data_IF_831479275260
#
_entry.id   IF_831479275260
#
_cell.length_a   1.000
_cell.length_b   1.000
_cell.length_c   1.000
_cell.angle_alpha   90.00
_cell.angle_beta   90.00
_cell.angle_gamma   90.00
#
_symmetry.space_group_name_H-M   'P 1'
#
loop_
_entity.id
_entity.type
_entity.pdbx_description
1 polymer ?
#
# COMPACT_ATOMS: atom_id res chain seq x y z
N UNK A 1 35.92 37.38 -12.00
CA UNK A 1 36.15 36.39 -12.66
C UNK A 1 34.82 35.72 -12.47
N UNK A 2 34.10 36.53 -13.31
CA UNK A 2 32.82 36.31 -14.12
C UNK A 2 32.41 34.28 -14.19
N UNK A 3 31.74 34.38 -13.26
CA UNK A 3 31.54 32.59 -14.07
C UNK A 3 30.41 32.75 -15.12
N UNK A 4 30.72 32.00 -16.35
CA UNK A 4 29.90 31.89 -17.50
C UNK A 4 28.88 31.39 -17.28
N UNK A 5 27.57 31.78 -17.76
CA UNK A 5 26.30 31.11 -18.02
C UNK A 5 26.73 30.14 -18.64
N UNK A 6 27.63 29.73 -19.89
CA UNK A 6 27.66 29.39 -20.59
C UNK A 6 27.99 27.41 -20.90
N UNK A 7 28.53 27.43 -19.87
CA UNK A 7 28.30 26.06 -19.57
C UNK A 7 27.84 25.08 -18.50
N UNK A 8 26.20 25.75 -18.65
CA UNK A 8 25.23 24.63 -18.38
C UNK A 8 25.36 23.52 -18.88
N UNK A 9 25.28 22.32 -19.02
CA UNK A 9 25.65 21.09 -19.76
C UNK A 9 24.14 20.91 -20.05
N UNK A 10 22.96 20.99 -21.15
CA UNK A 10 22.01 20.63 -21.42
C UNK A 10 21.25 19.48 -20.70
N UNK A 11 22.01 18.42 -20.76
CA UNK A 11 22.17 16.81 -20.35
C UNK A 11 21.43 17.03 -19.26
N UNK A 12 21.88 18.48 -17.97
CA UNK A 12 21.69 18.42 -16.45
C UNK A 12 20.33 18.93 -16.66
N UNK A 13 19.27 19.58 -17.70
CA UNK A 13 17.95 19.96 -17.45
C UNK A 13 17.24 18.92 -18.01
N UNK A 14 17.46 17.74 -18.85
CA UNK A 14 17.12 16.85 -19.31
C UNK A 14 17.54 15.04 -18.72
N UNK A 15 17.07 15.03 -17.40
CA UNK A 15 17.46 13.84 -16.95
C UNK A 15 16.22 12.99 -16.97
N UNK A 16 16.27 12.19 -18.48
CA UNK A 16 15.22 10.68 -18.57
C UNK A 16 15.65 10.08 -18.05
N UNK A 17 14.38 9.25 -16.81
CA UNK A 17 14.93 8.45 -16.32
C UNK A 17 14.56 6.56 -17.24
N UNK A 18 14.04 6.94 -18.23
CA UNK A 18 13.75 5.81 -19.18
C UNK A 18 14.72 5.24 -19.92
N UNK A 19 15.57 6.49 -20.49
CA UNK A 19 17.24 5.65 -20.81
C UNK A 19 17.82 5.37 -20.22
N UNK A 20 18.14 5.31 -19.16
CA UNK A 20 18.74 4.27 -17.82
C UNK A 20 18.38 2.29 -18.13
N UNK A 21 19.76 1.71 -18.55
CA UNK A 21 19.15 0.45 -18.50
C UNK A 21 18.64 -0.50 -17.09
N UNK A 22 19.48 0.38 -15.76
CA UNK A 22 18.87 0.07 -14.86
C UNK A 22 17.33 -0.02 -14.63
N UNK A 23 16.96 1.19 -14.47
CA UNK A 23 15.04 1.47 -14.41
C UNK A 23 14.09 0.52 -15.60
N UNK A 24 14.57 0.10 -16.53
CA UNK A 24 13.80 -1.22 -17.56
C UNK A 24 14.34 -2.44 -17.07
N UNK A 25 15.44 -2.76 -16.18
CA UNK A 25 15.62 -3.96 -15.62
C UNK A 25 14.24 -3.94 -14.36
N UNK A 26 14.55 -3.08 -13.00
CA UNK A 26 13.62 -2.61 -12.27
C UNK A 26 12.20 -3.02 -12.37
N UNK A 27 11.68 -2.05 -13.62
CA UNK A 27 10.29 -2.13 -14.17
C UNK A 27 10.22 -3.92 -14.45
N UNK A 28 11.12 -4.50 -15.17
CA UNK A 28 10.56 -6.12 -15.89
C UNK A 28 10.69 -6.86 -14.02
N UNK A 29 11.48 -6.60 -13.67
CA UNK A 29 11.68 -7.34 -12.32
C UNK A 29 10.20 -7.17 -11.73
N UNK A 30 9.79 -5.86 -11.20
CA UNK A 30 8.39 -5.61 -11.07
C UNK A 30 7.34 -6.39 -11.10
N UNK A 31 7.00 -6.30 -12.56
CA UNK A 31 5.93 -6.36 -13.49
C UNK A 31 5.74 -8.14 -13.09
N UNK A 32 6.92 -9.24 -12.59
CA UNK A 32 7.45 -10.07 -12.98
C UNK A 32 6.89 -10.96 -11.45
N UNK A 33 7.69 -9.98 -10.51
CA UNK A 33 7.72 -10.37 -9.10
C UNK A 33 6.12 -9.91 -8.43
N UNK A 34 5.91 -8.73 -8.75
CA UNK A 34 4.39 -8.42 -7.67
C UNK A 34 3.32 -8.95 -7.89
N UNK A 35 2.78 -9.78 -9.18
CA UNK A 35 1.46 -11.01 -8.62
C UNK A 35 2.31 -12.26 -8.69
N UNK A 36 3.29 -12.58 -8.20
CA UNK A 36 3.56 -13.44 -7.64
C UNK A 36 3.59 -13.64 -6.01
N UNK A 37 4.17 -12.18 -5.34
CA UNK A 37 3.94 -12.01 -4.19
C UNK A 37 2.40 -12.07 -4.16
N UNK A 38 1.68 -11.10 -4.97
CA UNK A 38 0.23 -10.95 -4.54
C UNK A 38 -0.34 -12.75 -4.37
N UNK A 39 -0.22 -13.02 -5.25
CA UNK A 39 -0.54 -14.37 -5.47
C UNK A 39 -0.58 -15.81 -3.85
N UNK A 40 1.19 -15.50 -3.72
CA UNK A 40 1.46 -15.95 -2.30
C UNK A 40 0.66 -15.15 -1.25
N UNK A 41 0.98 -14.14 -0.86
CA UNK A 41 0.37 -13.39 -0.20
C UNK A 41 -0.95 -13.60 0.27
N UNK A 42 -1.93 -13.78 -0.83
CA UNK A 42 -3.36 -13.77 -0.76
C UNK A 42 -3.81 -15.15 -0.13
N UNK A 43 -2.99 -16.51 -0.96
CA UNK A 43 -3.16 -17.46 -0.17
C UNK A 43 -2.49 -17.74 0.97
N UNK A 44 -1.69 -17.11 1.79
CA UNK A 44 -0.94 -17.12 3.26
C UNK A 44 -1.40 -16.55 3.53
N UNK A 45 -1.95 -15.33 3.60
CA UNK A 45 -2.85 -14.82 4.80
C UNK A 45 -4.41 -14.75 4.86
N UNK A 46 -4.71 -15.30 3.45
CA UNK A 46 -6.58 -16.14 3.66
C UNK A 46 -6.49 -17.40 4.73
N UNK A 47 -5.28 -18.04 4.54
CA UNK A 47 -4.90 -19.34 4.94
C UNK A 47 -5.07 -19.14 6.64
N UNK A 48 -3.93 -18.14 6.91
CA UNK A 48 -3.71 -17.64 8.55
C UNK A 48 -4.74 -16.96 9.30
N UNK A 49 -5.77 -16.31 8.08
CA UNK A 49 -6.68 -15.69 8.73
C UNK A 49 -7.97 -16.39 9.07
N UNK A 50 -8.27 -17.40 8.74
CA UNK A 50 -8.99 -18.43 8.93
C UNK A 50 -8.94 -18.99 9.73
N UNK A 51 -7.39 -19.80 9.89
CA UNK A 51 -6.94 -20.47 11.23
C UNK A 51 -6.79 -19.41 12.50
N UNK A 52 -6.84 -18.28 12.80
CA UNK A 52 -6.63 -17.54 13.70
C UNK A 52 -7.38 -17.22 13.93
N UNK A 53 -8.94 -17.34 13.15
CA UNK A 53 -10.65 -17.03 13.33
C UNK A 53 -10.85 -17.76 13.77
N UNK A 54 -10.54 -19.13 14.30
CA UNK A 54 -10.94 -20.43 14.50
C UNK A 54 -11.44 -20.49 15.90
N UNK A 55 -12.57 -21.05 16.44
CA UNK A 55 -13.04 -20.86 17.59
C UNK A 55 -12.64 -21.13 19.02
N UNK A 56 -11.37 -21.98 19.08
CA UNK A 56 -10.32 -21.96 20.09
C UNK A 56 -9.28 -21.24 19.84
N UNK A 57 -8.78 -20.72 19.23
CA UNK A 57 -7.67 -19.56 18.79
C UNK A 57 -7.94 -18.44 18.82
N UNK A 58 -9.66 -17.55 18.51
CA UNK A 58 -9.87 -16.11 18.48
C UNK A 58 -10.20 -16.08 20.19
N UNK A 59 -10.21 -16.80 20.99
CA UNK A 59 -9.81 -16.10 22.93
C UNK A 59 -8.48 -15.45 22.97
N UNK A 60 -7.34 -15.74 22.16
CA UNK A 60 -6.46 -14.88 22.49
C UNK A 60 -6.25 -13.96 21.85
N UNK A 61 -6.12 -12.74 22.52
CA UNK A 61 -6.19 -10.92 22.03
C UNK A 61 -4.64 -11.09 20.84
N UNK A 62 -3.39 -12.26 20.83
CA UNK A 62 -2.78 -12.19 19.92
C UNK A 62 -3.22 -12.82 18.40
N UNK A 63 -3.81 -14.04 18.44
CA UNK A 63 -4.67 -14.34 17.76
C UNK A 63 -5.35 -13.43 17.05
N UNK A 64 -6.50 -12.59 17.70
CA UNK A 64 -7.11 -11.38 17.16
C UNK A 64 -6.38 -10.25 16.57
N UNK A 65 -5.32 -9.60 16.70
CA UNK A 65 -4.27 -8.80 16.08
C UNK A 65 -4.02 -9.58 15.12
N UNK A 66 -3.59 -10.67 14.80
CA UNK A 66 -2.78 -11.37 13.88
C UNK A 66 -3.64 -11.54 12.71
N UNK A 67 -4.96 -12.09 12.97
CA UNK A 67 -6.23 -12.27 12.07
C UNK A 67 -6.59 -11.04 11.48
N UNK A 68 -6.87 -10.12 12.52
CA UNK A 68 -7.04 -8.38 11.38
C UNK A 68 -6.05 -8.23 10.98
N UNK A 69 -4.79 -8.02 11.32
CA UNK A 69 -3.42 -8.10 9.94
C UNK A 69 -3.40 -8.99 9.04
N UNK A 70 -3.69 -9.94 8.81
CA UNK A 70 -3.48 -10.63 7.69
C UNK A 70 -4.88 -10.65 6.70
N UNK A 71 -6.24 -10.20 7.64
CA UNK A 71 -6.87 -9.30 6.67
C UNK A 71 -6.60 -8.22 6.06
N UNK A 72 -6.61 -7.04 6.42
CA UNK A 72 -5.35 -6.31 5.92
C UNK A 72 -4.28 -6.40 5.29
N UNK A 73 -3.60 -7.09 5.43
CA UNK A 73 -2.42 -7.41 4.31
C UNK A 73 -2.94 -8.26 2.85
N UNK A 74 -4.65 -8.51 3.03
CA UNK A 74 -5.01 -9.06 2.04
C UNK A 74 -5.81 -7.51 1.07
N UNK A 75 -6.36 -7.26 1.94
CA UNK A 75 -6.91 -6.21 1.74
C UNK A 75 -5.86 -5.29 0.38
N UNK A 76 -5.42 -5.37 1.35
CA UNK A 76 -3.49 -4.33 0.69
C UNK A 76 -3.29 -5.33 -0.45
N UNK A 77 -2.67 -6.24 -0.85
CA UNK A 77 -2.65 -7.32 -2.07
C UNK A 77 -3.83 -7.38 -3.07
N UNK A 78 -4.71 -7.12 -2.67
CA UNK A 78 -6.15 -6.97 -3.27
C UNK A 78 -5.94 -5.39 -4.13
N UNK A 79 -5.54 -4.63 -3.33
CA UNK A 79 -5.66 -2.82 -3.84
C UNK A 79 -4.16 -2.87 -4.96
N UNK A 80 -2.97 -3.54 -4.75
CA UNK A 80 -1.87 -3.90 -5.18
C UNK A 80 -1.92 -4.54 -6.62
N UNK A 81 -2.83 -5.53 -6.37
CA UNK A 81 -3.52 -6.18 -7.95
C UNK A 81 -4.00 -5.31 -8.80
N UNK A 82 -4.77 -3.98 -8.35
CA UNK A 82 -5.09 -2.91 -9.19
C UNK A 82 -3.68 -2.62 -10.02
N UNK A 83 -3.16 -2.03 -9.05
CA UNK A 83 -1.71 -1.05 -9.73
C UNK A 83 -1.06 -2.16 -10.35
N UNK A 84 -0.51 -3.53 -10.64
CA UNK A 84 0.26 -4.23 -11.19
C UNK A 84 -1.14 -4.42 -12.49
N UNK A 85 -2.08 -4.38 -12.69
CA UNK A 85 -3.05 -4.39 -13.89
C UNK A 85 -2.96 -3.10 -14.80
N UNK A 86 -2.44 -1.89 -14.40
CA UNK A 86 -2.01 -0.81 -14.72
C UNK A 86 -0.93 -1.47 -15.29
N UNK A 87 0.05 -1.52 -15.20
CA UNK A 87 1.14 -1.85 -15.89
C UNK A 87 1.18 -2.64 -16.98
N UNK A 88 0.22 -3.85 -16.82
CA UNK A 88 -0.03 -4.76 -18.26
C UNK A 88 -1.05 -4.19 -19.13
N UNK A 89 -1.39 -2.76 -19.44
CA UNK A 89 -2.06 -2.64 -19.93
C UNK A 89 -3.51 -1.98 -19.86
N UNK A 90 -3.64 -2.59 -18.72
CA UNK A 90 -4.87 -2.95 -18.31
C UNK A 90 -5.57 -1.27 -17.43
N UNK A 91 -6.13 -0.63 -18.15
CA UNK A 91 -6.47 0.71 -17.22
C UNK A 91 -7.36 0.65 -16.57
N UNK A 92 -7.25 0.04 -15.21
CA UNK A 92 -8.38 0.23 -14.17
C UNK A 92 -7.95 1.53 -12.94
N UNK A 93 -7.19 1.54 -13.41
CA UNK A 93 -6.32 2.80 -12.51
C UNK A 93 -6.93 3.78 -12.62
N UNK A 94 -6.55 4.16 -13.88
CA UNK A 94 -6.91 5.55 -14.84
C UNK A 94 -8.61 5.69 -14.67
N UNK A 95 -8.93 4.58 -14.00
CA UNK A 95 -10.69 5.12 -13.70
C UNK A 95 -11.19 6.33 -12.42
N UNK A 96 -11.67 7.52 -12.69
CA UNK A 96 -11.58 8.37 -11.67
C UNK A 96 -12.51 7.49 -10.38
N UNK A 97 -12.36 7.36 -8.71
CA UNK A 97 -12.34 6.27 -8.01
C UNK A 97 -11.47 6.09 -7.41
N UNK A 98 -11.32 4.95 -8.49
CA UNK A 98 -10.40 3.77 -8.62
C UNK A 98 -9.20 3.88 -8.13
N UNK A 99 -8.59 4.98 -8.48
CA UNK A 99 -6.96 5.47 -7.84
C UNK A 99 -7.11 6.28 -6.32
N UNK A 100 -8.17 6.99 -6.28
CA UNK A 100 -8.26 7.52 -4.99
C UNK A 100 -8.52 6.26 -3.76
N UNK A 101 -9.08 5.09 -4.35
CA UNK A 101 -9.57 4.41 -3.60
C UNK A 101 -8.48 3.42 -3.13
N UNK A 102 -7.39 3.34 -4.29
CA UNK A 102 -6.38 2.06 -4.33
C UNK A 102 -5.22 3.00 -3.46
N UNK A 103 -5.12 4.03 -3.79
CA UNK A 103 -4.04 4.57 -2.83
C UNK A 103 -4.59 4.87 -1.28
N UNK A 104 -5.79 5.31 -0.66
CA UNK A 104 -6.56 5.57 0.43
C UNK A 104 -6.06 4.21 1.35
N UNK A 105 -6.49 3.05 0.54
CA UNK A 105 -6.55 1.74 1.23
C UNK A 105 -5.01 1.18 1.11
N UNK A 106 -4.06 1.37 0.50
CA UNK A 106 -2.66 0.97 0.38
C UNK A 106 -2.12 1.82 1.91
N UNK A 107 -2.12 3.15 1.25
CA UNK A 107 -1.53 3.91 2.94
C UNK A 107 -2.17 3.15 4.23
N UNK A 108 -3.82 3.28 3.92
CA UNK A 108 -4.37 2.80 5.57
C UNK A 108 -3.95 1.60 6.25
N UNK A 109 -3.56 0.64 5.15
CA UNK A 109 -3.48 -1.03 5.27
C UNK A 109 -1.91 -0.94 5.96
N UNK A 110 -0.80 0.16 5.48
CA UNK A 110 0.35 -0.03 6.04
C UNK A 110 0.64 0.44 7.29
N UNK A 111 -0.24 1.46 7.62
CA UNK A 111 -0.16 2.23 9.00
C UNK A 111 -0.69 1.03 9.57
N UNK A 112 -2.56 0.75 9.26
CA UNK A 112 -2.89 -0.62 10.05
C UNK A 112 -1.66 -1.32 10.78
N UNK A 113 -1.20 -2.27 9.40
CA UNK A 113 -0.14 -3.11 9.47
C UNK A 113 0.62 -2.56 10.97
N UNK A 114 1.64 -1.63 10.77
CA UNK A 114 2.52 -1.29 11.67
C UNK A 114 1.37 -0.92 13.24
N UNK A 115 1.02 -0.54 13.31
CA UNK A 115 0.74 -0.30 15.05
C UNK A 115 -0.32 -1.55 14.85
N UNK A 116 -0.72 -2.42 14.21
CA UNK A 116 -1.37 -3.75 14.83
C UNK A 116 -0.09 -4.59 15.22
N UNK A 117 0.85 -4.91 14.62
CA UNK A 117 2.41 -5.31 15.52
C UNK A 117 2.65 -4.54 16.97
N UNK A 118 2.47 -3.13 16.74
CA UNK A 118 2.52 -2.54 17.90
C UNK A 118 2.24 -2.81 18.97
N UNK A 119 0.76 -3.27 19.06
CA UNK A 119 -0.10 -3.31 20.03
C UNK A 119 -0.37 -4.98 20.57
N UNK A 120 0.14 -6.04 19.35
CA UNK A 120 0.86 -7.06 19.88
C UNK A 120 1.31 -7.31 21.01
N UNK A 121 2.40 -6.70 20.59
CA UNK A 121 4.03 -6.80 21.21
C UNK A 121 3.42 -5.97 22.96
N UNK A 122 2.70 -4.87 22.75
CA UNK A 122 2.31 -3.63 24.50
C UNK A 122 0.96 -5.07 25.22
N UNK A 123 0.43 -5.57 24.11
CA UNK A 123 -0.81 -6.29 25.13
C UNK A 123 -0.44 -8.27 25.77
N UNK A 124 0.73 -8.50 24.81
CA UNK A 124 1.79 -9.29 25.57
C UNK A 124 2.50 -8.94 26.95
N UNK A 125 2.38 -7.63 26.86
CA UNK A 125 3.39 -7.30 28.54
C UNK A 125 2.31 -6.81 29.86
N UNK A 126 1.06 -6.29 29.02
CA UNK A 126 0.35 -5.84 30.48
C UNK A 126 -0.70 -6.89 30.24
N UNK A 127 -1.14 -7.53 30.37
CA UNK A 127 -2.46 -8.65 30.60
C UNK A 127 -3.56 -8.23 29.65
N UNK A 128 -3.31 -9.98 28.61
CA UNK A 128 -3.85 -10.24 27.57
C UNK A 128 -5.71 -9.99 27.94
N UNK A 129 -6.39 -9.05 27.35
CA UNK A 129 -7.60 -9.87 27.50
C UNK A 129 -7.78 -9.23 25.60
N UNK A 130 -9.02 -10.04 24.93
CA UNK A 130 -9.60 -10.12 23.96
C UNK A 130 -10.59 -9.40 23.56
N UNK A 131 -11.54 -8.60 24.82
CA UNK A 131 -12.43 -7.42 24.26
C UNK A 131 -11.31 -6.10 24.36
N UNK A 132 -10.21 -6.26 25.21
CA UNK A 132 -9.42 -4.77 24.84
C UNK A 132 -9.03 -5.32 23.49
N UNK A 133 -8.42 -5.94 22.93
CA UNK A 133 -7.65 -6.50 21.52
C UNK A 133 -8.77 -5.77 20.53
N UNK A 134 -10.07 -6.46 20.57
CA UNK A 134 -11.02 -5.59 19.67
C UNK A 134 -11.50 -4.21 19.94
N UNK A 135 -11.55 -3.83 21.06
CA UNK A 135 -10.91 -1.94 20.83
C UNK A 135 -10.04 -1.72 19.91
N UNK A 136 -9.13 -2.00 20.67
CA UNK A 136 -7.58 -1.48 20.33
C UNK A 136 -7.65 -1.19 18.50
N UNK A 137 -8.00 -2.49 18.36
CA UNK A 137 -7.96 -2.59 16.88
C UNK A 137 -8.95 -1.99 16.06
N UNK A 138 -10.56 -1.83 16.24
CA UNK A 138 -11.16 -0.94 16.00
C UNK A 138 -10.50 1.02 16.04
N UNK A 139 -9.91 0.98 17.16
CA UNK A 139 -9.36 2.82 17.26
C UNK A 139 -8.60 2.95 16.68
N UNK A 140 -7.46 1.69 16.07
CA UNK A 140 -6.64 1.81 14.69
C UNK A 140 -7.17 2.01 13.40
N UNK A 141 -8.29 1.37 13.22
CA UNK A 141 -8.69 1.13 12.02
C UNK A 141 -9.54 2.81 12.22
N UNK A 142 -10.33 3.43 13.17
CA UNK A 142 -10.79 4.25 12.61
C UNK A 142 -10.00 5.61 12.71
N UNK A 143 -8.66 5.65 13.50
CA UNK A 143 -7.17 6.78 13.07
C UNK A 143 -6.86 6.53 11.81
N UNK A 144 -6.81 5.48 11.15
CA UNK A 144 -6.35 5.51 9.80
C UNK A 144 -7.07 5.88 9.12
N UNK A 145 -8.09 5.63 8.77
CA UNK A 145 -9.55 6.27 8.24
C UNK A 145 -9.69 7.34 8.58
N UNK A 146 -9.44 8.38 9.18
CA UNK A 146 -9.56 9.89 9.69
C UNK A 146 -8.28 10.34 9.29
N UNK A 147 -7.35 9.98 9.57
CA UNK A 147 -5.73 10.78 8.77
C UNK A 147 -5.28 10.05 7.09
N UNK A 148 -6.00 8.94 6.99
CA UNK A 148 -6.03 9.12 5.40
C UNK A 148 -6.91 9.42 4.26
N UNK A 149 -8.50 10.05 5.11
CA UNK A 149 -9.41 10.88 4.45
C UNK A 149 -8.96 11.37 3.41
N UNK A 150 -7.81 12.33 3.48
CA UNK A 150 -7.34 13.43 3.00
C UNK A 150 -6.54 12.89 1.62
N UNK A 151 -6.50 11.83 1.61
CA UNK A 151 -6.00 11.40 0.17
C UNK A 151 -7.23 10.93 -0.73
N UNK A 152 -8.26 10.72 -0.35
CA UNK A 152 -9.32 10.79 -1.33
C UNK A 152 -9.76 12.08 -1.83
N UNK A 153 -9.83 13.13 -1.49
CA UNK A 153 -10.08 14.56 -1.40
C UNK A 153 -8.73 14.88 -2.80
N UNK A 154 -7.20 14.74 -2.38
CA UNK A 154 -6.12 15.40 -2.96
C UNK A 154 -5.78 14.25 -3.87
N UNK A 155 -5.97 13.24 -3.96
CA UNK A 155 -5.50 12.76 -5.04
C UNK A 155 -6.39 12.35 -6.48
N UNK A 156 -5.69 13.02 -7.84
CA UNK A 156 -6.64 13.10 -9.27
C UNK A 156 -6.13 12.56 -9.98
N UNK A 157 -6.68 11.96 -11.19
CA UNK A 157 -6.17 11.47 -12.59
C UNK A 157 -5.80 12.40 -13.57
N UNK A 158 -4.89 12.91 -13.68
CA UNK A 158 -4.10 14.09 -14.19
C UNK A 158 -3.64 13.46 -15.74
N UNK A 159 -3.97 13.87 -16.86
CA UNK A 159 -3.75 13.53 -18.19
C UNK A 159 -2.03 14.09 -18.45
N UNK A 160 -1.04 13.26 -18.83
CA UNK A 160 0.38 13.30 -19.14
C UNK A 160 0.11 13.89 -20.59
N UNK A 161 1.61 14.53 -21.05
CA UNK A 161 1.74 15.18 -22.32
C UNK A 161 2.22 14.40 -23.35
N UNK A 162 2.06 13.00 -22.78
CA UNK A 162 1.99 11.35 -23.91
C UNK A 162 0.33 11.21 -23.98
N UNK A 163 -0.61 11.90 -24.02
CA UNK A 163 -2.16 11.38 -23.66
C UNK A 163 -2.39 10.42 -22.09
N UNK A 164 -1.23 9.81 -21.86
CA UNK A 164 -1.42 8.82 -20.74
C UNK A 164 -1.73 9.39 -19.54
N UNK A 165 -3.14 8.54 -18.58
CA UNK A 165 -3.49 8.64 -17.57
C UNK A 165 -3.13 8.38 -16.17
N UNK A 166 -2.13 9.66 -15.95
CA UNK A 166 -1.38 9.27 -14.37
C UNK A 166 -2.38 9.46 -13.05
N UNK A 167 -1.76 8.94 -12.26
CA UNK A 167 -2.57 9.41 -10.81
C UNK A 167 -1.78 9.85 -9.95
N UNK A 168 -1.70 11.22 -9.31
CA UNK A 168 -1.27 11.96 -8.79
C UNK A 168 -1.75 12.38 -7.68
N UNK A 169 -0.43 13.05 -6.55
CA UNK A 169 -1.74 13.66 -5.38
C UNK A 169 -1.42 15.17 -5.40
N UNK A 170 -2.41 16.13 -5.50
CA UNK A 170 -2.04 17.43 -5.62
C UNK A 170 -1.64 17.95 -4.27
N UNK A 171 0.10 18.38 -4.34
CA UNK A 171 0.67 18.60 -3.02
C UNK A 171 0.42 20.60 -3.54
#
# INVERSE_FOLDING_TARGET
MLLNATDADPRLEQWDPQISPTYRWILKIQTVLEPVIIALGILGNSLASHVFMSKHLRTTSCCLYLAAKCIGDTIFLIALSVVWLHRVDAPLLNTPGVCQVTIFITYSCSFTSVWLIVLVSHENYIYCTPRRALVSILVVLLSALIIYHFHLWTTMVLEDDNSELMCMALA
#
